data_IF_834333209238
#
_entry.id   IF_834333209238
#
_cell.length_a   1.000
_cell.length_b   1.000
_cell.length_c   1.000
_cell.angle_alpha   90.00
_cell.angle_beta   90.00
_cell.angle_gamma   90.00
#
_symmetry.space_group_name_H-M   'P 1'
#
loop_
_entity.id
_entity.type
_entity.pdbx_description
1 polymer ?
#
# COMPACT_ATOMS: atom_id res chain seq x y z
N UNK A 1 -0.84 4.75 6.12
CA UNK A 1 -1.44 5.29 4.55
C UNK A 1 -0.11 4.50 3.74
N UNK A 2 -1.19 4.15 2.54
CA UNK A 2 -0.58 3.60 1.09
C UNK A 2 -0.66 4.74 0.55
N UNK A 3 0.68 5.30 -0.34
CA UNK A 3 0.52 6.34 -1.33
C UNK A 3 1.17 6.20 -2.38
N UNK A 4 0.78 6.94 -3.45
CA UNK A 4 1.49 6.45 -4.97
C UNK A 4 2.18 7.75 -5.36
N UNK A 5 3.47 7.25 -5.60
CA UNK A 5 4.46 8.23 -6.09
C UNK A 5 4.14 8.22 -8.04
N UNK A 6 3.69 9.72 -8.34
CA UNK A 6 3.19 9.92 -9.53
C UNK A 6 4.36 11.21 -9.52
N UNK A 7 4.96 11.28 -11.08
CA UNK A 7 4.74 12.66 -11.73
C UNK A 7 3.74 13.24 -12.32
N UNK A 8 3.73 14.40 -11.80
CA UNK A 8 2.28 15.44 -12.91
C UNK A 8 3.08 16.52 -13.04
N UNK A 9 2.32 17.12 -14.60
CA UNK A 9 2.54 18.71 -14.92
C UNK A 9 2.36 19.06 -13.72
N UNK A 10 3.20 20.34 -13.89
CA UNK A 10 3.58 21.74 -12.93
C UNK A 10 3.66 22.56 -13.53
N UNK A 11 3.27 23.90 -13.45
CA UNK A 11 3.74 25.22 -14.52
C UNK A 11 4.65 26.15 -13.69
N UNK A 12 5.45 26.12 -14.99
CA UNK A 12 6.89 27.06 -14.49
C UNK A 12 6.67 28.82 -14.29
N UNK A 13 6.96 29.61 -14.12
CA UNK A 13 6.92 31.14 -13.32
C UNK A 13 6.80 31.84 -14.83
N UNK A 14 7.39 31.37 -15.92
CA UNK A 14 7.31 31.63 -17.70
C UNK A 14 6.49 30.75 -18.19
N UNK A 15 5.31 30.41 -17.68
CA UNK A 15 4.52 28.97 -18.20
C UNK A 15 5.00 28.19 -19.28
N UNK A 16 5.79 27.62 -19.15
CA UNK A 16 6.16 26.41 -19.09
C UNK A 16 6.14 25.19 -18.26
N UNK A 17 5.78 23.68 -18.99
CA UNK A 17 5.40 22.76 -18.00
C UNK A 17 7.24 21.85 -17.39
N UNK A 18 6.66 21.96 -16.51
CA UNK A 18 7.83 20.53 -15.83
C UNK A 18 7.15 19.74 -14.97
N UNK A 19 7.70 18.56 -14.86
CA UNK A 19 6.65 17.26 -14.38
C UNK A 19 7.67 17.50 -12.90
N UNK A 20 6.90 17.51 -12.34
CA UNK A 20 7.07 17.18 -10.48
C UNK A 20 6.90 15.97 -10.06
N UNK A 21 7.73 15.12 -9.49
CA UNK A 21 7.59 14.11 -8.27
C UNK A 21 6.16 14.59 -6.67
N UNK A 22 5.61 13.91 -6.96
CA UNK A 22 4.20 13.90 -5.56
C UNK A 22 4.13 13.08 -5.51
N UNK A 23 3.09 12.32 -4.24
CA UNK A 23 2.88 11.32 -3.31
C UNK A 23 1.62 11.51 -3.14
N UNK A 24 0.14 10.96 -3.62
CA UNK A 24 -0.79 10.87 -3.68
C UNK A 24 -1.08 10.11 -2.60
N UNK A 25 -2.34 10.50 -1.86
CA UNK A 25 -2.52 9.78 -0.93
C UNK A 25 -4.12 9.96 -1.17
N UNK A 26 -5.46 8.75 -0.57
CA UNK A 26 -6.63 8.81 -0.03
C UNK A 26 -6.92 10.68 1.14
N UNK A 27 -7.70 11.35 0.63
CA UNK A 27 -8.43 12.50 1.93
C UNK A 27 -9.23 11.29 2.56
N UNK A 28 -9.17 11.35 4.05
CA UNK A 28 -9.45 11.04 4.89
C UNK A 28 -10.92 11.47 5.62
N UNK A 29 -11.18 12.71 5.07
CA UNK A 29 -12.07 13.68 5.52
C UNK A 29 -13.45 13.14 5.02
N UNK A 30 -13.85 12.59 4.23
CA UNK A 30 -14.88 12.06 3.55
C UNK A 30 -15.54 12.49 2.80
N UNK A 31 -14.71 13.62 1.94
CA UNK A 31 -15.28 14.71 1.10
C UNK A 31 -14.66 13.51 -0.07
N UNK A 32 -13.75 12.65 -0.30
CA UNK A 32 -13.39 11.90 -1.51
C UNK A 32 -12.17 12.53 -1.58
N UNK A 33 -11.55 11.93 -2.75
CA UNK A 33 -10.60 12.76 -3.85
C UNK A 33 -9.12 12.28 -3.38
N UNK A 34 -8.21 13.27 -3.74
CA UNK A 34 -6.81 12.80 -3.18
C UNK A 34 -5.84 13.98 -3.08
N UNK A 35 -5.04 13.70 -1.74
CA UNK A 35 -4.55 15.19 -1.07
C UNK A 35 -3.09 14.35 -2.01
N UNK A 36 -1.97 15.34 -2.46
CA UNK A 36 -1.02 15.53 -3.07
C UNK A 36 0.41 16.39 -2.22
N UNK A 37 1.36 15.09 -1.76
CA UNK A 37 2.29 15.79 -0.89
C UNK A 37 3.85 15.78 -1.49
N UNK A 38 4.54 16.55 -0.99
CA UNK A 38 6.01 16.59 -1.64
C UNK A 38 6.75 14.96 -1.07
N UNK A 39 7.68 14.97 -1.76
CA UNK A 39 8.28 13.07 -1.29
C UNK A 39 8.99 13.61 -0.42
N UNK A 40 9.99 14.56 0.45
CA UNK A 40 10.75 15.24 1.16
C UNK A 40 10.01 15.66 2.44
N UNK A 41 8.59 15.97 2.51
CA UNK A 41 8.01 15.93 3.78
C UNK A 41 7.62 14.59 4.46
N UNK A 42 7.63 13.78 3.47
CA UNK A 42 7.43 12.04 3.83
C UNK A 42 8.52 11.71 4.46
N UNK A 43 8.49 11.25 5.94
CA UNK A 43 9.36 10.43 6.78
C UNK A 43 8.91 9.79 6.97
N UNK A 44 10.07 8.39 7.44
CA UNK A 44 10.05 6.67 7.49
C UNK A 44 8.90 6.09 6.35
N UNK A 45 9.82 6.06 5.51
CA UNK A 45 8.66 5.58 4.08
C UNK A 45 9.33 4.06 3.85
N UNK A 46 8.85 2.81 4.01
CA UNK A 46 8.69 1.58 3.15
C UNK A 46 8.30 1.66 1.87
N UNK A 47 9.17 0.95 0.84
CA UNK A 47 8.10 0.49 -0.09
C UNK A 47 7.61 -0.80 0.06
N UNK A 48 6.52 -0.71 -0.41
CA UNK A 48 5.15 -1.43 -0.10
C UNK A 48 4.55 -2.08 -1.45
N UNK A 49 5.59 -2.95 -2.08
CA UNK A 49 4.41 -4.44 -3.30
C UNK A 49 3.99 -5.35 -2.78
N UNK A 50 5.03 -5.69 -1.55
CA UNK A 50 4.03 -6.46 -0.37
C UNK A 50 4.52 -6.01 1.20
N UNK A 51 3.33 -6.65 1.52
CA UNK A 51 3.44 -6.27 3.31
C UNK A 51 3.52 -7.31 4.24
N UNK A 52 4.04 -6.85 5.17
CA UNK A 52 3.51 -7.98 6.28
C UNK A 52 2.19 -8.22 6.62
N UNK A 53 1.69 -9.29 7.37
CA UNK A 53 0.43 -9.32 8.07
C UNK A 53 0.23 -8.27 9.24
N UNK A 54 1.27 -8.61 9.47
CA UNK A 54 1.04 -7.50 10.73
C UNK A 54 0.87 -5.76 10.46
N UNK A 55 1.37 -5.49 9.36
CA UNK A 55 1.40 -3.95 8.49
C UNK A 55 0.16 -4.00 8.17
N UNK A 56 -0.79 -4.94 7.93
CA UNK A 56 -2.03 -4.74 7.06
C UNK A 56 -3.12 -4.81 8.17
N UNK A 57 -2.93 -4.68 9.45
CA UNK A 57 -3.55 -4.48 10.45
C UNK A 57 -4.54 -3.47 10.67
N UNK A 58 -6.49 -3.82 10.61
CA UNK A 58 -7.00 -2.66 10.51
C UNK A 58 -7.41 -1.97 8.65
N UNK A 59 -6.31 -2.46 8.10
CA UNK A 59 -6.56 -2.32 6.52
C UNK A 59 -7.78 -3.66 5.44
N UNK A 60 -8.03 -3.57 4.81
CA UNK A 60 -9.27 -4.04 3.93
C UNK A 60 -8.90 -3.80 2.61
N UNK A 61 -8.51 -5.16 1.93
CA UNK A 61 -8.61 -4.86 0.37
C UNK A 61 -9.21 -5.87 -0.59
N UNK A 62 -9.70 -4.87 -1.97
CA UNK A 62 -10.38 -6.08 -2.51
C UNK A 62 -10.27 -7.58 -2.76
N UNK A 63 -8.69 -7.63 -3.15
CA UNK A 63 -8.38 -9.18 -3.18
C UNK A 63 -6.98 -9.05 -2.58
N UNK A 64 -6.44 -9.52 -1.63
CA UNK A 64 -5.42 -9.92 -1.09
C UNK A 64 -4.82 -11.60 -1.12
N UNK A 65 -3.70 -11.43 -2.13
CA UNK A 65 -2.62 -12.52 -2.25
C UNK A 65 -1.50 -12.87 -0.77
N UNK A 66 -1.93 -13.78 -0.21
CA UNK A 66 -1.03 -14.63 0.80
C UNK A 66 -0.17 -15.45 0.49
N UNK A 67 1.03 -15.17 0.35
CA UNK A 67 2.43 -16.14 0.39
C UNK A 67 2.81 -16.62 1.29
N UNK A 68 2.66 -18.16 1.43
CA UNK A 68 3.67 -18.41 3.04
C UNK A 68 4.66 -18.91 2.55
N UNK A 69 5.90 -18.98 3.32
CA UNK A 69 7.04 -19.28 3.20
C UNK A 69 6.95 -20.66 3.00
N UNK A 70 8.33 -21.13 1.93
CA UNK A 70 8.53 -22.55 1.51
C UNK A 70 9.09 -23.73 2.93
N UNK A 71 8.99 -23.07 4.18
CA UNK A 71 9.44 -23.93 4.84
C UNK A 71 8.69 -23.36 6.14
N UNK A 72 7.82 -24.37 6.91
CA UNK A 72 7.22 -24.31 8.32
C UNK A 72 8.55 -23.49 9.25
N UNK A 73 7.76 -22.08 9.50
CA UNK A 73 9.09 -21.24 10.58
C UNK A 73 7.66 -21.06 11.84
N UNK A 74 8.38 -21.11 13.17
CA UNK A 74 7.15 -20.19 13.97
C UNK A 74 6.34 -18.78 13.91
N UNK A 75 7.01 -18.27 12.80
CA UNK A 75 6.09 -17.44 12.98
C UNK A 75 5.09 -17.85 11.84
N UNK A 76 4.70 -18.85 11.15
CA UNK A 76 3.40 -19.47 10.31
C UNK A 76 2.63 -20.08 11.49
N UNK A 77 1.83 -19.02 12.34
CA UNK A 77 0.19 -19.63 13.35
C UNK A 77 -1.13 -19.81 12.34
N UNK A 78 -1.88 -20.20 12.94
CA UNK A 78 -3.26 -20.04 12.48
C UNK A 78 -3.70 -18.49 13.19
N UNK A 79 -3.41 -18.29 13.87
CA UNK A 79 -3.71 -16.50 14.13
C UNK A 79 -3.36 -15.72 12.79
N UNK A 80 -2.05 -15.77 12.36
CA UNK A 80 -1.50 -15.01 11.05
C UNK A 80 -2.23 -15.42 10.24
N UNK A 81 -2.38 -16.57 9.91
CA UNK A 81 -3.09 -17.10 8.76
C UNK A 81 -4.96 -16.64 8.42
N UNK A 82 -5.32 -16.52 9.60
CA UNK A 82 -6.73 -16.19 9.82
C UNK A 82 -6.58 -14.81 9.62
N UNK A 83 -5.66 -13.75 10.09
CA UNK A 83 -5.83 -12.69 10.25
C UNK A 83 -5.46 -12.04 8.44
N UNK A 84 -4.42 -12.58 7.89
CA UNK A 84 -4.05 -12.87 6.27
C UNK A 84 -5.53 -13.20 5.66
N UNK A 85 -6.53 -13.84 5.88
CA UNK A 85 -7.12 -14.38 5.25
C UNK A 85 -8.79 -13.00 4.96
N UNK A 86 -8.99 -12.59 6.71
CA UNK A 86 -9.29 -11.76 7.07
C UNK A 86 -9.21 -10.42 6.50
N UNK A 87 -8.26 -9.83 5.56
CA UNK A 87 -7.92 -8.50 5.06
C UNK A 87 -8.31 -8.70 3.60
N UNK A 88 -9.01 -9.97 2.62
CA UNK A 88 -9.63 -9.89 1.84
C UNK A 88 -10.72 -9.56 1.69
N UNK A 89 -11.32 -8.72 0.98
CA UNK A 89 -12.97 -8.35 0.82
C UNK A 89 -14.08 -9.25 0.28
N UNK A 90 -13.17 -9.15 -1.31
CA UNK A 90 -14.12 -10.07 -2.42
C UNK A 90 -12.94 -11.06 -2.95
N UNK A 91 -11.75 -11.21 -2.41
CA UNK A 91 -10.58 -12.63 -3.50
C UNK A 91 -9.92 -12.67 -2.36
N UNK A 92 -9.43 -14.01 -2.51
CA UNK A 92 -8.51 -14.79 -1.77
C UNK A 92 -7.87 -15.35 -2.04
N UNK A 93 -6.05 -15.01 -2.44
CA UNK A 93 -5.59 -16.21 -3.06
C UNK A 93 -4.21 -16.80 -1.82
N UNK A 94 -4.19 -18.28 -1.60
CA UNK A 94 -2.87 -18.33 -1.29
C UNK A 94 -1.85 -18.67 -2.73
N UNK A 95 -0.53 -18.73 -1.92
CA UNK A 95 0.64 -19.10 -2.72
C UNK A 95 1.38 -19.82 -1.81
N UNK A 96 1.35 -21.12 -1.84
CA UNK A 96 2.59 -21.97 -1.28
C UNK A 96 3.44 -22.87 -2.28
N UNK A 97 4.37 -23.12 -2.19
CA UNK A 97 5.20 -23.82 -2.76
C UNK A 97 5.26 -25.38 -2.34
N UNK A 98 4.93 -26.56 -3.22
CA UNK A 98 4.48 -27.62 -3.01
C UNK A 98 5.77 -28.43 -3.37
#
# INVERSE_FOLDING_TARGET
DIGIALRLPARNDDGSLRFALRVAFPRNDGSGGVRFVLPSRLVEVDTVFAMTVHKSQGSEFAHTALVLPDALNPVLTKELVYTGITRARDWFSLVESL
#
